data_IF_618282765400
#
_entry.id   IF_618282765400
#
_cell.length_a   1.000
_cell.length_b   1.000
_cell.length_c   1.000
_cell.angle_alpha   90.00
_cell.angle_beta   90.00
_cell.angle_gamma   90.00
#
_symmetry.space_group_name_H-M   'P 1'
#
loop_
_entity.id
_entity.type
_entity.pdbx_description
1 polymer ?
#
# COMPACT_ATOMS: atom_id res chain seq x y z
N UNK A 1 6.30 16.69 1.53
CA UNK A 1 6.25 16.46 2.68
C UNK A 1 6.82 14.82 2.71
N UNK A 2 7.31 14.16 3.31
CA UNK A 2 8.08 13.33 3.40
C UNK A 2 7.25 12.84 4.49
N UNK A 3 6.75 10.83 4.64
CA UNK A 3 6.52 10.38 5.45
C UNK A 3 6.84 9.61 6.40
N UNK A 4 7.80 9.89 7.59
CA UNK A 4 8.33 9.18 8.58
C UNK A 4 7.33 8.00 8.96
N UNK A 5 8.16 7.03 9.84
CA UNK A 5 7.36 6.37 10.76
C UNK A 5 6.88 7.31 12.03
N UNK A 6 7.75 8.19 12.80
CA UNK A 6 7.10 8.66 13.75
C UNK A 6 5.76 10.06 13.29
N UNK A 7 5.59 10.65 11.88
CA UNK A 7 4.67 11.03 11.49
C UNK A 7 3.40 9.97 11.50
N UNK A 8 3.61 9.08 11.08
CA UNK A 8 2.22 7.93 10.76
C UNK A 8 1.86 7.48 12.05
N UNK A 9 3.00 6.94 13.07
CA UNK A 9 2.79 6.87 14.47
C UNK A 9 1.90 8.29 15.13
N UNK A 10 2.05 9.30 14.49
CA UNK A 10 1.16 10.28 15.49
C UNK A 10 -0.12 10.18 14.72
N UNK A 11 -0.20 10.29 13.60
CA UNK A 11 -1.44 9.94 13.05
C UNK A 11 -2.76 8.57 13.58
N UNK A 12 -1.57 7.90 13.88
CA UNK A 12 -2.42 6.24 14.32
C UNK A 12 -2.75 6.94 15.89
N UNK A 13 -1.90 7.55 16.52
CA UNK A 13 -2.49 8.40 17.91
C UNK A 13 -3.59 8.65 17.96
N UNK A 14 -3.95 9.70 17.04
CA UNK A 14 -4.58 10.61 16.75
C UNK A 14 -5.45 10.11 16.68
N UNK A 15 -6.38 8.88 15.68
CA UNK A 15 -6.84 8.81 14.99
C UNK A 15 -7.32 9.17 13.68
N UNK A 16 -6.14 9.77 13.27
CA UNK A 16 -6.27 11.09 11.74
C UNK A 16 -5.26 9.50 10.51
N UNK A 17 -4.72 9.14 10.62
CA UNK A 17 -4.61 8.30 9.61
C UNK A 17 -5.52 8.18 7.95
N UNK A 18 -6.09 8.32 8.25
CA UNK A 18 -6.88 8.95 7.00
C UNK A 18 -6.28 10.32 5.96
N UNK A 19 -5.78 11.12 6.84
CA UNK A 19 -4.83 12.44 6.61
C UNK A 19 -3.50 11.79 5.39
N UNK A 20 -3.26 10.42 5.86
CA UNK A 20 -1.69 9.73 5.12
C UNK A 20 -2.56 9.69 3.79
N UNK A 21 -3.72 8.83 4.01
CA UNK A 21 -4.30 8.48 2.52
C UNK A 21 -4.48 9.33 1.67
N UNK A 22 -4.94 10.38 2.11
CA UNK A 22 -5.39 11.65 1.38
C UNK A 22 -4.13 12.33 0.65
N UNK A 23 -2.67 12.02 1.03
CA UNK A 23 -1.84 12.77 0.82
C UNK A 23 -1.04 12.93 -0.61
N UNK A 24 -0.92 13.70 -1.37
CA UNK A 24 -0.18 13.50 -2.63
C UNK A 24 1.09 12.46 -2.69
N UNK A 25 1.21 12.29 -1.84
CA UNK A 25 2.60 11.24 -1.77
C UNK A 25 1.82 10.03 -2.00
N UNK A 26 1.15 9.63 -0.97
CA UNK A 26 0.18 8.17 -1.10
C UNK A 26 -0.22 8.03 -2.39
N UNK A 27 -0.95 9.06 -2.74
CA UNK A 27 -1.72 9.32 -3.93
C UNK A 27 -0.63 8.88 -5.50
N UNK A 28 0.24 9.53 -5.37
CA UNK A 28 1.41 9.12 -6.27
C UNK A 28 1.66 7.69 -6.16
N UNK A 29 2.33 7.31 -5.19
CA UNK A 29 2.79 5.77 -5.24
C UNK A 29 1.64 4.64 -5.03
N UNK A 30 0.51 5.25 -5.03
CA UNK A 30 -0.73 4.20 -5.41
C UNK A 30 -1.07 4.12 -6.64
N UNK A 31 -0.97 5.64 -7.41
CA UNK A 31 -0.94 5.46 -8.86
C UNK A 31 0.00 4.71 -9.60
N UNK A 32 1.07 4.69 -8.84
CA UNK A 32 2.48 4.05 -9.79
C UNK A 32 2.47 2.41 -9.78
N UNK A 33 2.27 2.35 -8.29
CA UNK A 33 1.23 0.88 -8.30
C UNK A 33 0.37 0.20 -8.95
N UNK A 34 -0.35 0.71 -9.10
CA UNK A 34 -1.90 0.60 -10.32
C UNK A 34 -1.17 0.82 -11.29
N UNK A 35 -0.36 1.19 -11.93
CA UNK A 35 0.30 1.53 -12.99
C UNK A 35 0.95 0.25 -14.00
N UNK A 36 1.76 -0.09 -12.71
CA UNK A 36 2.59 -0.94 -13.40
C UNK A 36 2.22 -2.32 -13.16
N UNK A 37 0.61 -2.63 -12.28
CA UNK A 37 0.12 -3.91 -12.54
C UNK A 37 -0.85 -3.83 -13.76
N UNK A 38 -0.72 -2.88 -14.67
CA UNK A 38 -1.78 -2.62 -16.12
C UNK A 38 -3.41 -2.23 -15.11
N UNK A 39 -3.21 -1.80 -14.31
CA UNK A 39 -5.21 -1.56 -13.42
C UNK A 39 -5.63 -3.00 -12.88
N UNK A 40 -4.79 -4.01 -13.74
CA UNK A 40 -5.29 -5.68 -13.02
C UNK A 40 -5.02 -5.46 -11.62
N UNK A 41 -6.04 -6.30 -10.86
CA UNK A 41 -6.10 -6.85 -9.51
C UNK A 41 -5.31 -8.19 -9.94
N UNK A 42 -4.32 -8.40 -8.80
CA UNK A 42 -3.11 -9.09 -8.77
C UNK A 42 -3.91 -10.51 -8.41
N UNK A 43 -4.74 -10.24 -7.08
CA UNK A 43 -5.12 -11.38 -6.89
C UNK A 43 -6.32 -12.20 -7.73
N UNK A 44 -7.04 -11.78 -8.48
CA UNK A 44 -7.96 -12.19 -9.44
C UNK A 44 -7.04 -12.75 -10.97
N UNK A 45 -5.74 -12.30 -11.20
CA UNK A 45 -4.94 -12.67 -11.89
C UNK A 45 -4.47 -13.89 -11.55
N UNK A 46 -3.65 -14.23 -10.54
CA UNK A 46 -3.69 -15.46 -10.15
C UNK A 46 -4.39 -16.39 -10.22
N UNK A 47 -5.27 -16.39 -10.16
CA UNK A 47 -6.77 -17.23 -9.99
C UNK A 47 -7.02 -17.24 -11.48
N UNK A 48 -6.49 -16.72 -12.72
CA UNK A 48 -6.64 -16.90 -14.16
C UNK A 48 -8.17 -15.91 -14.33
N UNK A 49 -8.32 -14.70 -13.42
CA UNK A 49 -9.50 -13.84 -14.31
C UNK A 49 -8.60 -12.28 -14.05
N UNK A 50 -9.70 -11.92 -14.91
CA UNK A 50 -9.35 -10.56 -15.31
C UNK A 50 -10.26 -9.68 -14.63
N UNK A 51 -9.78 -8.24 -13.37
CA UNK A 51 -10.55 -7.58 -13.07
C UNK A 51 -9.73 -6.53 -12.56
N UNK A 52 -10.54 -5.11 -12.60
CA UNK A 52 -9.95 -3.95 -12.62
C UNK A 52 -9.60 -3.40 -11.24
N UNK A 53 -8.23 -3.24 -11.44
CA UNK A 53 -7.71 -3.12 -9.55
C UNK A 53 -7.97 -1.89 -9.26
N UNK A 54 -8.20 -1.13 -8.68
CA UNK A 54 -9.12 0.31 -7.90
C UNK A 54 -8.21 0.56 -6.84
N UNK A 55 -7.72 -0.51 -6.18
CA UNK A 55 -6.94 0.01 -4.92
C UNK A 55 -5.89 -0.48 -4.67
N UNK A 56 -4.93 -0.45 -3.80
CA UNK A 56 -3.13 -0.78 -2.98
C UNK A 56 -3.48 -0.96 -1.83
N UNK A 57 -3.07 -2.02 -1.63
CA UNK A 57 -3.35 -3.32 -0.46
C UNK A 57 -1.91 -2.59 0.53
N UNK A 58 -2.04 -2.59 1.53
CA UNK A 58 -0.77 -3.09 2.17
C UNK A 58 -0.98 -4.32 2.66
N UNK A 59 0.44 -4.91 2.57
CA UNK A 59 0.39 -6.58 3.50
C UNK A 59 0.47 -6.37 4.83
N UNK A 60 1.26 -5.51 4.87
CA UNK A 60 1.88 -5.28 6.20
C UNK A 60 0.94 -4.02 6.85
N UNK A 61 0.19 -4.02 7.74
CA UNK A 61 -0.75 -3.42 7.88
C UNK A 61 -0.26 -2.05 8.78
N UNK A 62 -0.60 -0.65 8.41
CA UNK A 62 0.26 0.71 8.49
C UNK A 62 0.34 0.76 9.98
N UNK A 63 -1.18 0.16 10.68
CA UNK A 63 -0.77 0.25 12.28
C UNK A 63 0.16 -0.05 13.03
N UNK A 64 0.55 -1.70 12.46
CA UNK A 64 1.53 -2.60 13.06
C UNK A 64 2.50 -2.07 12.55
N UNK A 65 2.93 -1.65 11.01
CA UNK A 65 4.38 -1.23 10.30
C UNK A 65 4.46 0.24 10.18
N UNK A 66 4.18 1.28 11.00
CA UNK A 66 4.29 2.79 10.41
C UNK A 66 5.58 3.13 9.19
N UNK A 67 6.49 2.41 10.04
CA UNK A 67 7.71 2.53 8.73
C UNK A 67 7.24 1.73 7.19
N UNK A 68 6.64 1.06 6.90
CA UNK A 68 6.38 0.40 5.81
C UNK A 68 5.42 0.98 5.09
N UNK A 69 4.95 2.05 5.84
CA UNK A 69 3.47 3.15 5.08
C UNK A 69 3.78 3.70 3.38
N UNK A 70 5.35 3.66 3.06
CA UNK A 70 6.07 4.09 1.75
C UNK A 70 6.55 3.12 0.98
N UNK A 71 6.68 1.75 1.62
CA UNK A 71 7.10 0.77 1.05
C UNK A 71 6.12 -0.22 -0.01
N UNK A 72 7.22 -0.23 -0.65
CA UNK A 72 6.64 -0.96 -2.21
C UNK A 72 7.26 -2.58 -1.24
N UNK A 73 8.12 -2.74 -0.74
CA UNK A 73 8.51 -4.06 -0.34
C UNK A 73 8.70 -4.21 1.29
N UNK A 74 8.75 -5.41 1.79
CA UNK A 74 9.20 -5.88 2.96
C UNK A 74 10.34 -7.06 2.99
N UNK A 75 10.60 -6.99 4.18
CA UNK A 75 11.95 -8.18 4.62
C UNK A 75 11.31 -9.06 5.36
N UNK A 76 11.47 -10.62 5.41
CA UNK A 76 10.94 -11.59 6.30
C UNK A 76 11.79 -12.92 6.13
N UNK A 77 12.87 -12.94 7.40
CA UNK A 77 13.28 -14.04 7.35
C UNK A 77 14.24 -13.95 6.51
N UNK A 78 15.18 -12.83 6.13
CA UNK A 78 15.69 -12.80 5.13
C UNK A 78 15.19 -12.84 3.66
N UNK A 79 13.96 -12.83 3.14
CA UNK A 79 13.65 -12.66 1.92
C UNK A 79 12.45 -12.13 1.64
N UNK A 80 12.63 -10.84 1.02
CA UNK A 80 11.67 -10.07 0.12
C UNK A 80 10.62 -10.25 -0.32
N UNK A 81 9.30 -9.74 0.06
CA UNK A 81 7.90 -9.67 -0.11
C UNK A 81 7.60 -8.24 -1.27
N UNK A 82 6.35 -8.58 -1.54
CA UNK A 82 5.96 -7.36 -2.04
C UNK A 82 4.80 -7.09 -1.06
N UNK A 83 4.91 -5.45 -0.66
CA UNK A 83 4.19 -5.26 0.70
C UNK A 83 2.79 -4.10 -0.04
N UNK A 84 2.51 -3.49 -1.13
CA UNK A 84 1.57 -2.50 -1.84
C UNK A 84 1.37 -3.56 -2.91
N UNK A 85 -0.13 -4.44 -3.14
CA UNK A 85 -0.91 -4.70 -3.75
C UNK A 85 -2.28 -4.30 -4.69
N UNK A 86 -2.00 -4.21 -5.79
CA UNK A 86 -2.79 -3.48 -6.69
C UNK A 86 -3.96 -4.73 -6.62
N UNK A 87 -5.23 -4.29 -6.07
CA UNK A 87 -6.94 -5.18 -5.78
C UNK A 87 -7.95 -4.62 -6.17
N UNK A 88 -8.61 -5.66 -6.69
CA UNK A 88 -10.55 -4.92 -7.25
C UNK A 88 -11.10 -4.62 -6.00
N UNK A 89 -12.13 -3.99 -6.24
CA UNK A 89 -13.21 -3.47 -4.81
C UNK A 89 -13.49 -4.32 -4.15
N UNK A 90 -13.66 -5.69 -4.84
CA UNK A 90 -14.55 -6.85 -4.42
C UNK A 90 -13.94 -7.78 -3.71
#
# INVERSE_FOLDING_TARGET
MEWTAKKIRELIAEDKLYRFYKSTEWKALRDKILKENHYECEWCRDRGKISKAETVHHVQYVKNHPDLAMSEFYWFKGKRYRNLIALCHD
#
